data_IF_238877567112
#
_entry.id   IF_238877567112
#
_cell.length_a   1.000
_cell.length_b   1.000
_cell.length_c   1.000
_cell.angle_alpha   90.00
_cell.angle_beta   90.00
_cell.angle_gamma   90.00
#
_symmetry.space_group_name_H-M   'P 1'
#
loop_
_entity.id
_entity.type
_entity.pdbx_description
1 polymer ?
#
# COMPACT_ATOMS: atom_id res chain seq x y z
N UNK A 1 -24.39 9.56 -6.50
CA UNK A 1 -23.82 8.75 -5.90
C UNK A 1 -22.98 8.87 -4.73
N UNK A 2 -23.02 8.66 -3.71
CA UNK A 2 -22.16 8.40 -2.00
C UNK A 2 -21.12 8.06 -2.27
N UNK A 3 -19.71 9.26 -2.36
CA UNK A 3 -18.32 8.44 -2.49
C UNK A 3 -18.54 7.18 -1.31
N UNK A 4 -17.96 5.96 -2.02
CA UNK A 4 -17.61 5.21 -1.05
C UNK A 4 -16.23 6.19 -0.62
N UNK A 5 -16.84 5.86 1.50
CA UNK A 5 -15.35 6.15 1.89
C UNK A 5 -14.60 5.22 1.35
N UNK A 6 -13.19 5.53 0.62
CA UNK A 6 -12.28 5.03 0.47
C UNK A 6 -11.72 4.63 1.49
N UNK A 7 -11.74 3.42 2.11
CA UNK A 7 -10.67 3.12 3.56
C UNK A 7 -9.18 2.79 3.15
N UNK A 8 -8.81 3.10 4.46
CA UNK A 8 -7.18 2.42 4.51
C UNK A 8 -7.37 1.47 5.64
N UNK A 9 -6.68 -0.03 5.13
CA UNK A 9 -6.91 -1.00 6.01
C UNK A 9 -4.74 -0.71 6.84
N UNK A 10 -5.01 -1.36 7.85
CA UNK A 10 -3.45 -1.92 8.74
C UNK A 10 -3.84 -3.18 9.36
N UNK A 11 -2.93 -3.89 8.98
CA UNK A 11 -2.67 -5.31 9.13
C UNK A 11 -1.34 -5.10 10.37
N UNK A 12 -1.78 -5.52 11.71
CA UNK A 12 -0.52 -5.38 12.43
C UNK A 12 -1.58 -5.64 14.04
N UNK A 13 -0.51 -7.07 14.71
CA UNK A 13 -0.44 -7.40 16.18
C UNK A 13 -0.47 -6.92 16.90
N UNK A 14 0.26 -5.22 16.83
CA UNK A 14 0.46 -4.68 18.18
C UNK A 14 -0.12 -3.45 18.10
N UNK A 15 -0.71 -3.17 18.68
CA UNK A 15 -1.97 -2.01 19.05
C UNK A 15 -1.15 -0.76 19.29
N UNK A 16 0.33 -0.72 19.30
CA UNK A 16 0.35 1.00 19.32
C UNK A 16 1.17 1.35 18.37
N UNK A 17 1.59 0.53 17.65
CA UNK A 17 1.68 1.09 16.29
C UNK A 17 0.71 1.07 15.42
N UNK A 18 -0.65 0.70 15.17
CA UNK A 18 -2.09 0.76 14.49
C UNK A 18 -2.50 1.85 15.51
N UNK A 19 -2.44 2.30 16.16
CA UNK A 19 -3.18 3.92 16.25
C UNK A 19 -2.16 4.66 16.31
N UNK A 20 -0.78 4.42 15.89
CA UNK A 20 0.32 5.66 15.52
C UNK A 20 -0.59 5.84 13.63
N UNK A 21 -0.17 4.80 13.68
CA UNK A 21 -0.32 4.62 11.84
C UNK A 21 -2.11 5.33 11.33
N UNK A 22 -2.68 5.19 12.41
CA UNK A 22 -4.57 5.57 12.30
C UNK A 22 -4.69 6.92 12.93
N UNK A 23 -3.84 7.71 13.77
CA UNK A 23 -3.89 9.00 14.03
C UNK A 23 -2.95 9.76 12.75
N UNK A 24 -1.67 9.21 12.46
CA UNK A 24 -0.97 9.95 11.30
C UNK A 24 -1.91 9.94 10.05
N UNK A 25 -2.33 9.08 9.30
CA UNK A 25 -3.73 8.86 8.55
C UNK A 25 -4.96 9.75 8.58
N UNK A 26 -5.35 9.96 10.03
CA UNK A 26 -6.45 10.82 10.16
C UNK A 26 -5.79 12.02 10.32
N UNK A 27 -4.81 12.96 10.17
CA UNK A 27 -4.08 13.43 10.48
C UNK A 27 -3.94 14.36 8.63
N UNK A 28 -3.75 13.19 7.95
CA UNK A 28 -3.84 13.50 6.13
C UNK A 28 -5.38 13.60 5.93
N UNK A 29 -6.51 13.65 6.91
CA UNK A 29 -7.58 13.63 6.40
C UNK A 29 -8.32 12.44 6.02
N UNK A 30 -7.64 10.87 6.37
CA UNK A 30 -8.01 9.91 6.20
C UNK A 30 -9.14 9.29 7.28
N UNK A 31 -10.57 9.68 7.19
CA UNK A 31 -11.37 9.12 8.22
C UNK A 31 -11.59 8.08 8.79
N UNK A 32 -11.27 7.05 7.72
CA UNK A 32 -11.88 5.32 7.54
C UNK A 32 -10.57 4.82 7.48
N UNK A 33 -10.03 4.44 8.67
CA UNK A 33 -9.20 3.84 9.01
C UNK A 33 -9.75 2.12 9.82
N UNK A 34 -9.71 0.96 9.03
CA UNK A 34 -9.83 -0.37 9.85
C UNK A 34 -8.86 -0.58 9.73
N UNK A 35 -8.80 -1.84 11.34
CA UNK A 35 -6.93 -2.46 11.48
C UNK A 35 -7.42 -3.86 12.03
N UNK A 36 -6.76 -4.56 11.66
CA UNK A 36 -6.92 -6.02 11.95
C UNK A 36 -5.90 -6.62 12.66
N UNK A 37 -5.61 -7.89 13.19
CA UNK A 37 -4.70 -8.71 13.68
C UNK A 37 -4.10 -9.41 12.84
N UNK A 38 -4.74 -9.97 11.56
CA UNK A 38 -4.73 -11.29 10.84
C UNK A 38 -4.96 -10.93 9.30
N UNK A 39 -4.22 -11.41 8.51
CA UNK A 39 -5.00 -10.98 7.15
C UNK A 39 -5.61 -12.75 6.65
N UNK A 40 -5.67 -13.25 7.01
CA UNK A 40 -6.46 -14.22 7.29
C UNK A 40 -8.45 -14.18 7.12
N UNK A 41 -9.09 -13.24 7.50
CA UNK A 41 -10.78 -13.02 7.27
C UNK A 41 -10.85 -13.20 5.95
N UNK A 42 -12.25 -12.96 5.81
CA UNK A 42 -12.60 -12.27 4.55
C UNK A 42 -13.08 -10.55 4.90
N UNK A 43 -12.24 -9.68 3.62
CA UNK A 43 -12.37 -8.19 3.71
C UNK A 43 -12.98 -8.14 2.13
N UNK A 44 -13.89 -9.15 1.75
CA UNK A 44 -14.33 -7.87 0.61
C UNK A 44 -15.16 -7.44 0.47
N UNK A 45 -15.40 -6.71 1.60
CA UNK A 45 -16.28 -5.54 1.67
C UNK A 45 -15.35 -4.07 1.70
N UNK A 46 -14.15 -4.31 2.42
CA UNK A 46 -12.91 -3.63 2.39
C UNK A 46 -12.00 -3.09 0.95
N UNK A 47 -12.92 -4.00 0.02
CA UNK A 47 -11.88 -4.42 -1.14
C UNK A 47 -11.60 -2.97 -2.24
N UNK A 48 -12.88 -1.92 -1.86
CA UNK A 48 -12.14 -0.90 -2.50
C UNK A 48 -11.03 -0.02 -1.86
N UNK A 49 -10.55 -0.63 -1.10
CA UNK A 49 -9.51 0.04 0.30
C UNK A 49 -8.16 0.95 -1.15
N UNK A 50 -7.95 1.69 -0.71
CA UNK A 50 -6.77 2.35 -1.44
C UNK A 50 -5.22 2.27 -0.91
N UNK A 51 -4.96 2.06 0.47
CA UNK A 51 -3.97 1.69 0.84
C UNK A 51 -4.33 0.33 1.75
N UNK A 52 -3.39 -0.42 2.19
CA UNK A 52 -3.19 -1.01 2.77
C UNK A 52 -2.02 -1.60 3.42
N UNK A 53 -1.82 -0.86 4.77
CA UNK A 53 -0.61 -1.10 5.57
C UNK A 53 -0.02 -2.52 6.25
N UNK A 54 0.52 -3.28 5.91
CA UNK A 54 1.15 -4.73 6.26
C UNK A 54 2.09 -5.04 7.28
N UNK A 55 2.32 -5.08 8.89
CA UNK A 55 3.00 -5.34 9.87
C UNK A 55 3.71 -6.81 9.11
N UNK A 56 4.63 -6.84 8.87
CA UNK A 56 5.50 -8.46 8.11
C UNK A 56 5.04 -9.62 9.29
N UNK A 57 5.19 -8.98 10.11
CA UNK A 57 5.34 -9.59 11.64
C UNK A 57 4.10 -10.76 11.71
N UNK A 58 2.96 -10.83 11.63
CA UNK A 58 1.70 -11.24 11.33
C UNK A 58 1.33 -12.12 10.76
N UNK A 59 2.41 -12.23 9.31
CA UNK A 59 1.89 -13.18 8.18
C UNK A 59 2.94 -14.36 8.57
N UNK A 60 2.49 -15.55 8.42
CA UNK A 60 2.11 -17.16 8.69
C UNK A 60 3.31 -17.33 7.91
N UNK A 61 2.72 -17.07 6.33
CA UNK A 61 2.89 -17.64 5.02
C UNK A 61 4.36 -16.55 4.51
N UNK A 62 4.83 -17.20 3.43
CA UNK A 62 6.47 -16.42 2.92
C UNK A 62 5.26 -15.04 2.05
N UNK A 63 6.05 -13.98 1.75
CA UNK A 63 5.59 -12.96 1.59
C UNK A 63 5.04 -13.00 0.30
N UNK A 64 5.52 -13.91 -0.94
CA UNK A 64 4.86 -13.91 -2.02
C UNK A 64 3.15 -14.65 -1.58
N UNK A 65 3.06 -15.08 -1.21
CA UNK A 65 1.77 -15.74 -0.80
C UNK A 65 0.83 -14.76 0.01
N UNK A 66 1.40 -14.17 1.01
CA UNK A 66 0.56 -13.05 1.39
C UNK A 66 0.24 -12.10 0.44
N UNK A 67 1.11 -11.56 -0.01
CA UNK A 67 0.88 -10.57 -1.20
C UNK A 67 -0.01 -10.60 -2.27
N UNK A 68 -0.13 -11.94 -2.61
CA UNK A 68 -1.07 -12.65 -4.01
C UNK A 68 -2.53 -12.90 -3.33
N UNK A 69 -2.91 -13.04 -1.98
CA UNK A 69 -3.88 -13.03 -1.03
C UNK A 69 -4.14 -11.13 -0.78
N UNK A 70 -3.44 -10.58 -0.46
CA UNK A 70 -3.49 -8.99 -0.59
C UNK A 70 -3.90 -8.49 -1.87
N UNK A 71 -3.29 -8.80 -3.20
CA UNK A 71 -3.48 -8.34 -4.54
C UNK A 71 -5.19 -8.48 -4.72
N UNK A 72 -5.42 -10.09 -4.78
CA UNK A 72 -7.01 -10.90 -4.92
C UNK A 72 -8.03 -9.70 -3.99
N UNK A 73 -7.70 -9.60 -2.56
CA UNK A 73 -8.53 -8.85 -1.84
C UNK A 73 -8.77 -7.37 -2.03
N UNK A 74 -7.10 -6.99 -2.05
CA UNK A 74 -7.51 -5.31 -2.41
C UNK A 74 -6.81 -5.28 -3.92
N UNK A 75 -7.56 -4.80 -4.78
CA UNK A 75 -7.32 -4.91 -6.44
C UNK A 75 -6.82 -3.66 -6.61
N UNK A 76 -6.60 -2.59 -6.00
CA UNK A 76 -6.56 -1.28 -6.42
C UNK A 76 -6.00 -0.57 -5.38
N UNK A 77 -6.12 -1.20 -4.23
CA UNK A 77 -5.16 -0.79 -3.15
C UNK A 77 -3.41 -0.77 -3.31
N UNK A 78 -2.83 0.90 -3.09
CA UNK A 78 -1.64 0.91 -3.17
C UNK A 78 -1.13 -0.36 -1.45
N UNK A 79 0.32 -1.04 -1.63
CA UNK A 79 0.23 -1.78 -0.61
C UNK A 79 2.10 -1.16 0.04
N UNK A 80 2.30 -0.78 1.28
CA UNK A 80 2.92 -0.88 2.14
C UNK A 80 3.22 -1.66 3.18
N UNK A 81 4.36 -2.69 2.87
CA UNK A 81 4.94 -3.89 3.89
C UNK A 81 5.89 -3.25 5.33
N UNK A 82 6.13 -3.49 6.39
CA UNK A 82 6.48 -3.12 7.47
C UNK A 82 7.35 -4.67 7.76
N UNK A 83 8.94 -4.26 7.28
CA UNK A 83 9.83 -5.46 8.17
C UNK A 83 10.53 -5.35 9.07
N UNK A 84 10.66 -6.51 10.01
CA UNK A 84 11.81 -6.34 11.23
C UNK A 84 12.79 -6.63 10.52
N UNK A 85 13.17 -7.60 9.39
CA UNK A 85 14.85 -7.94 9.36
C UNK A 85 14.99 -7.66 7.70
N UNK A 86 14.52 -6.58 6.95
CA UNK A 86 15.58 -6.63 5.85
C UNK A 86 15.80 -4.87 6.12
N UNK A 87 17.75 -5.45 5.75
CA UNK A 87 18.49 -4.11 5.78
C UNK A 87 17.64 -3.06 4.36
N UNK A 88 17.33 -3.36 3.62
CA UNK A 88 17.26 -2.58 2.61
C UNK A 88 15.93 -2.10 2.38
N UNK A 89 15.22 -1.11 2.06
CA UNK A 89 14.09 -0.10 1.57
C UNK A 89 14.03 -0.29 -0.31
N UNK A 90 12.93 -1.65 -0.20
CA UNK A 90 12.72 -1.61 -1.58
C UNK A 90 11.47 -0.98 -1.81
N UNK A 91 11.03 -0.35 -3.11
CA UNK A 91 9.70 0.32 -3.58
C UNK A 91 9.69 0.09 -4.81
N UNK A 92 8.48 -0.40 -5.10
CA UNK A 92 8.53 -0.91 -6.40
C UNK A 92 6.91 -0.56 -6.81
N UNK A 93 6.81 0.63 -7.75
CA UNK A 93 5.99 1.40 -8.48
C UNK A 93 5.70 1.08 -9.12
N UNK A 94 4.18 1.29 -9.45
CA UNK A 94 3.79 0.64 -11.01
C UNK A 94 2.61 2.04 -11.30
N UNK A 95 2.23 0.96 -12.94
CA UNK A 95 1.26 2.41 -12.93
C UNK A 95 -0.30 2.77 -12.91
N UNK A 96 -0.79 1.18 -12.42
CA UNK A 96 -1.45 0.44 -11.49
C UNK A 96 -1.75 0.84 -9.88
N UNK A 97 -0.82 0.31 -9.35
CA UNK A 97 -0.60 -0.39 -7.73
C UNK A 97 0.84 0.12 -7.47
N UNK A 98 1.23 0.95 -6.12
CA UNK A 98 2.38 0.74 -5.43
C UNK A 98 2.36 -0.09 -4.69
N UNK A 99 3.93 -0.61 -4.69
CA UNK A 99 4.21 -1.77 -3.54
C UNK A 99 5.37 -1.02 -3.09
N UNK A 100 5.24 -0.88 -1.71
CA UNK A 100 6.70 -0.40 -0.68
C UNK A 100 6.79 -1.30 0.01
N UNK A 101 8.15 -1.37 0.67
CA UNK A 101 8.57 -2.41 1.67
C UNK A 101 9.15 -1.13 2.45
N UNK A 102 9.50 -1.40 3.73
CA UNK A 102 10.21 -0.25 5.10
C UNK A 102 10.59 -1.72 5.56
N UNK A 103 12.13 -1.23 6.01
CA UNK A 103 13.10 -2.18 6.99
C UNK A 103 12.42 -1.71 8.38
N UNK A 104 13.32 -2.28 9.19
CA UNK A 104 13.03 -1.95 10.90
C UNK A 104 13.30 -0.64 10.90
N UNK A 105 14.78 -0.19 10.66
CA UNK A 105 15.08 0.60 10.76
C UNK A 105 14.86 2.03 9.98
N UNK A 106 13.86 2.25 9.34
CA UNK A 106 13.39 2.64 8.98
C UNK A 106 12.98 4.16 9.68
N UNK A 107 13.25 5.12 9.54
CA UNK A 107 12.94 6.25 10.26
C UNK A 107 11.35 6.64 10.27
N UNK A 108 10.73 7.02 11.73
CA UNK A 108 9.93 7.43 11.11
C UNK A 108 9.16 8.40 10.42
N UNK A 109 10.10 9.48 9.98
CA UNK A 109 9.99 10.36 9.05
C UNK A 109 10.11 9.71 7.20
N UNK A 110 10.69 8.58 7.09
CA UNK A 110 10.74 7.86 6.19
C UNK A 110 9.26 7.36 5.67
N UNK A 111 8.61 6.32 6.62
CA UNK A 111 7.20 6.18 6.54
C UNK A 111 6.61 6.81 7.10
N UNK A 112 6.52 8.26 7.41
CA UNK A 112 5.20 9.35 6.74
C UNK A 112 5.50 9.36 5.89
N UNK A 113 6.55 9.89 4.92
CA UNK A 113 6.59 10.19 3.49
C UNK A 113 6.54 9.19 2.63
N UNK A 114 6.42 7.96 2.72
CA UNK A 114 6.10 6.94 1.90
C UNK A 114 4.49 6.60 1.76
N UNK A 115 4.33 6.98 2.98
CA UNK A 115 2.46 6.54 3.39
C UNK A 115 1.97 8.27 2.59
N UNK A 116 2.58 9.48 2.58
CA UNK A 116 2.04 10.62 1.80
C UNK A 116 1.73 9.94 0.16
N UNK A 117 2.95 9.60 -0.19
CA UNK A 117 3.20 9.51 -1.43
C UNK A 117 2.48 8.45 -1.82
N UNK A 118 2.24 7.25 -1.09
CA UNK A 118 1.30 6.58 -1.79
C UNK A 118 -0.12 6.74 -1.56
N UNK A 119 -0.38 7.55 -0.66
CA UNK A 119 -1.72 8.45 -1.01
C UNK A 119 -1.92 9.61 -1.89
N UNK A 120 -0.87 10.36 -2.46
CA UNK A 120 -0.98 10.89 -3.44
C UNK A 120 -1.18 10.11 -5.12
N UNK A 121 -0.40 9.19 -4.92
CA UNK A 121 -0.83 8.30 -6.48
C UNK A 121 -1.92 7.86 -6.10
N UNK A 122 -3.02 7.28 -5.18
CA UNK A 122 -3.91 7.04 -5.84
C UNK A 122 -4.83 7.98 -6.43
N UNK A 123 -4.72 9.58 -5.79
CA UNK A 123 -5.21 10.16 -6.91
C UNK A 123 -5.04 11.29 -8.00
N UNK A 124 -3.67 9.73 -8.60
CA UNK A 124 -3.26 10.20 -9.92
C UNK A 124 -4.71 9.73 -11.19
N UNK A 125 -4.65 9.95 -12.44
CA UNK A 125 -5.27 9.58 -13.06
C UNK A 125 -4.21 8.98 -13.64
N UNK A 126 -4.58 7.58 -14.63
CA UNK A 126 -3.94 6.95 -14.88
C UNK A 126 -3.67 7.80 -16.20
N UNK A 127 -2.06 7.53 -16.36
CA UNK A 127 -1.46 8.56 -17.60
C UNK A 127 -1.86 7.93 -18.99
N UNK A 128 -2.50 8.48 -19.76
CA UNK A 128 -3.99 8.14 -21.02
C UNK A 128 -1.79 7.92 -21.75
N UNK A 129 -2.05 6.39 -22.03
CA UNK A 129 -1.19 5.90 -23.21
C UNK A 129 -0.02 7.03 -24.08
N UNK A 130 1.07 7.29 -22.92
CA UNK A 130 2.32 7.69 -23.81
C UNK A 130 2.33 6.54 -24.94
N UNK A 131 2.04 6.97 -26.92
CA UNK A 131 1.96 6.15 -27.60
C UNK A 131 3.75 5.58 -27.79
N UNK A 132 3.86 4.44 -28.06
CA UNK A 132 5.32 4.02 -28.79
C UNK A 132 5.71 5.02 -29.50
N UNK A 133 6.73 6.01 -29.27
CA UNK A 133 7.34 6.67 -29.83
C UNK A 133 7.90 5.87 -31.24
N UNK A 134 7.05 5.62 -32.42
CA UNK A 134 7.90 4.98 -33.67
C UNK A 134 9.15 5.43 -33.85
N UNK A 135 10.04 3.84 -33.65
CA UNK A 135 11.41 4.80 -33.99
C UNK A 135 11.50 4.75 -35.69
N UNK A 136 11.69 5.61 -35.97
CA UNK A 136 12.23 5.68 -37.72
C UNK A 136 13.22 4.78 -37.65
N UNK A 137 13.06 4.09 -38.47
CA UNK A 137 13.53 3.03 -39.04
C UNK A 137 14.57 4.31 -40.34
N UNK A 138 15.37 4.40 -40.07
CA UNK A 138 16.60 5.00 -40.65
C UNK A 138 17.03 4.23 -42.04
N UNK A 139 16.38 3.82 -43.03
CA UNK A 139 16.70 3.13 -44.04
C UNK A 139 18.39 4.28 -44.67
N UNK A 140 19.50 3.43 -44.33
CA UNK A 140 20.53 4.26 -45.40
C UNK A 140 21.01 2.33 -45.61
#
# INVERSE_FOLDING_TARGET
MKPLLIACVVFSDYPIKTMAYQRFLNSLGEKCVHSFRSIEPDFSELSHAKLVICDMNIMEEFEEGALSKLEKTFPTANILFLEEDHSDMFVKFSNHRDICRLGKLAEINVIHSTLKELLLQVNRKPKKNQRPRKERIEHT
#
